data_IF_480328210459
#
_entry.id   IF_480328210459
#
_cell.length_a   1.000
_cell.length_b   1.000
_cell.length_c   1.000
_cell.angle_alpha   90.00
_cell.angle_beta   90.00
_cell.angle_gamma   90.00
#
_symmetry.space_group_name_H-M   'P 1'
#
loop_
_entity.id
_entity.type
_entity.pdbx_description
1 polymer ?
#
# COMPACT_ATOMS: atom_id res chain seq x y z
N UNK A 1 -3.92 -0.57 -15.19
CA UNK A 1 -2.91 -0.87 -15.11
C UNK A 1 -2.56 -1.50 -13.54
N UNK A 2 -1.69 -2.63 -13.51
CA UNK A 2 -1.22 -2.83 -12.02
C UNK A 2 -0.22 -2.32 -12.14
N UNK A 3 0.67 -2.54 -10.99
CA UNK A 3 2.11 -2.16 -10.18
C UNK A 3 2.06 -3.47 -9.17
N UNK A 4 3.44 -3.71 -9.26
CA UNK A 4 3.64 -5.03 -8.18
C UNK A 4 4.78 -4.40 -7.40
N UNK A 5 4.91 -4.65 -6.15
CA UNK A 5 5.92 -4.83 -5.13
C UNK A 5 6.33 -5.90 -3.70
N UNK A 6 7.37 -5.68 -3.79
CA UNK A 6 7.73 -7.08 -2.69
C UNK A 6 7.48 -6.77 -1.23
N UNK A 7 6.86 -7.41 -0.66
CA UNK A 7 7.13 -6.84 1.08
C UNK A 7 8.15 -7.36 1.42
N UNK A 8 8.58 -7.12 3.00
CA UNK A 8 9.93 -7.57 3.29
C UNK A 8 9.35 -6.87 4.74
N UNK A 9 10.29 -7.54 5.88
CA UNK A 9 9.81 -7.36 7.20
C UNK A 9 10.53 -5.62 7.84
N UNK A 10 9.63 -5.06 8.25
CA UNK A 10 9.62 -3.96 8.45
C UNK A 10 10.94 -4.01 10.01
N UNK A 11 10.37 -4.94 10.87
CA UNK A 11 11.65 -4.87 11.86
C UNK A 11 11.85 -6.26 12.52
N UNK A 12 13.42 -6.70 12.42
CA UNK A 12 13.07 -8.40 13.18
C UNK A 12 12.42 -8.11 14.03
N UNK A 13 11.55 -9.91 13.95
CA UNK A 13 10.40 -10.04 15.20
C UNK A 13 9.31 -9.57 15.51
N UNK A 14 9.17 -8.33 14.32
CA UNK A 14 7.80 -8.21 14.16
C UNK A 14 7.10 -8.67 12.90
N UNK A 15 5.63 -8.19 13.51
CA UNK A 15 4.87 -8.67 12.02
C UNK A 15 4.61 -7.88 11.23
N UNK A 16 5.02 -6.24 11.60
CA UNK A 16 4.57 -5.23 10.38
C UNK A 16 5.72 -5.75 9.21
N UNK A 17 5.09 -5.55 7.91
CA UNK A 17 5.77 -5.38 6.48
C UNK A 17 6.02 -4.02 6.32
N UNK A 18 6.71 -4.17 5.31
CA UNK A 18 7.14 -2.66 4.46
C UNK A 18 6.97 -3.30 2.90
N UNK A 19 7.28 -2.19 2.11
CA UNK A 19 7.03 -2.48 0.41
C UNK A 19 7.52 -1.33 0.03
N UNK A 20 7.92 -1.06 -1.07
CA UNK A 20 8.34 -0.08 -2.03
C UNK A 20 6.48 0.64 -2.74
N UNK A 21 6.34 1.56 -2.59
CA UNK A 21 5.32 2.15 -3.41
C UNK A 21 5.75 2.58 -4.45
N UNK A 22 5.00 1.70 -5.77
CA UNK A 22 5.15 2.13 -7.27
C UNK A 22 5.47 3.88 -7.51
N UNK A 23 6.34 4.21 -8.06
CA UNK A 23 6.03 6.24 -8.31
C UNK A 23 4.92 6.17 -9.09
N UNK A 24 4.47 4.79 -10.28
CA UNK A 24 3.71 5.56 -10.89
C UNK A 24 1.94 5.89 -9.83
N UNK A 25 2.11 5.01 -8.76
CA UNK A 25 1.33 5.77 -7.91
C UNK A 25 1.46 7.04 -6.72
N UNK A 26 2.87 6.70 -6.52
CA UNK A 26 2.74 7.81 -5.89
C UNK A 26 2.58 9.54 -6.65
N UNK A 27 3.11 9.12 -8.10
CA UNK A 27 2.17 10.44 -9.36
C UNK A 27 1.08 10.21 -8.88
N UNK A 28 0.15 9.43 -9.08
CA UNK A 28 -1.08 9.33 -9.56
C UNK A 28 -1.57 9.62 -8.24
N UNK A 29 -1.65 9.59 -6.98
CA UNK A 29 -2.03 9.86 -5.87
C UNK A 29 -1.57 11.14 -5.24
N UNK A 30 -0.46 11.87 -5.85
CA UNK A 30 0.42 12.87 -5.72
C UNK A 30 0.42 12.67 -4.37
N UNK A 31 1.55 11.55 -3.56
CA UNK A 31 1.50 11.36 -2.60
C UNK A 31 3.03 12.25 -2.22
N UNK A 32 3.08 13.34 -1.03
CA UNK A 32 4.63 13.56 -0.21
C UNK A 32 4.65 12.67 1.43
N UNK A 33 6.12 13.09 1.46
CA UNK A 33 6.60 12.84 2.99
C UNK A 33 5.49 13.50 3.83
N UNK A 34 5.57 12.44 4.62
CA UNK A 34 4.64 12.62 5.41
C UNK A 34 2.94 12.28 5.23
N UNK A 35 2.57 12.14 4.04
CA UNK A 35 0.32 11.62 3.69
C UNK A 35 0.49 10.83 4.70
N UNK A 36 -1.05 10.89 5.13
CA UNK A 36 -1.51 9.97 5.65
C UNK A 36 -2.37 8.97 4.53
N UNK A 37 -2.01 7.60 4.51
CA UNK A 37 -2.70 6.90 3.38
C UNK A 37 -3.88 5.95 4.05
N UNK A 38 -5.06 5.80 3.99
CA UNK A 38 -5.84 5.24 4.05
C UNK A 38 -6.49 4.00 3.55
N UNK A 39 -6.82 2.70 4.29
CA UNK A 39 -6.36 1.05 3.56
C UNK A 39 -7.76 0.85 3.80
N UNK A 40 -8.73 0.19 2.87
CA UNK A 40 -9.59 0.14 2.67
C UNK A 40 -9.49 -1.59 2.78
N UNK A 41 -10.72 -2.73 3.18
CA UNK A 41 -9.86 -4.03 2.77
C UNK A 41 -11.62 -4.47 2.38
N UNK A 42 -11.23 -5.35 1.76
CA UNK A 42 -12.36 -5.83 0.80
C UNK A 42 -12.30 -7.64 1.15
N UNK A 43 -13.65 -8.27 1.05
CA UNK A 43 -13.31 -9.53 0.69
C UNK A 43 -14.21 -10.34 -0.45
N UNK A 44 -13.54 -10.71 -1.26
CA UNK A 44 -14.80 -11.34 -2.05
C UNK A 44 -13.95 -12.72 -2.71
N UNK A 45 -15.33 -13.29 -3.48
CA UNK A 45 -14.87 -14.60 -3.71
C UNK A 45 -13.76 -15.30 -4.63
N UNK A 46 -13.38 -14.15 -4.85
CA UNK A 46 -11.93 -14.31 -5.83
C UNK A 46 -10.87 -13.97 -5.40
N UNK A 47 -11.11 -13.78 -3.21
CA UNK A 47 -9.92 -13.46 -3.10
C UNK A 47 -10.59 -12.32 -2.03
N UNK A 48 -8.93 -11.88 -1.01
CA UNK A 48 -8.83 -10.75 -0.74
C UNK A 48 -8.43 -9.40 -0.73
N UNK A 49 -8.63 -8.49 -1.21
CA UNK A 49 -8.30 -7.18 -1.96
C UNK A 49 -8.12 -5.76 -0.83
N UNK A 50 -6.89 -5.14 -1.08
CA UNK A 50 -7.12 -3.91 0.06
C UNK A 50 -6.74 -2.67 -0.94
N UNK A 51 -7.49 -1.95 -0.39
CA UNK A 51 -7.29 -0.47 -1.68
C UNK A 51 -6.26 0.53 -0.54
N UNK A 52 -6.27 1.37 -1.24
CA UNK A 52 -5.40 2.43 -0.65
C UNK A 52 -5.64 3.66 -1.35
N UNK A 53 -5.39 4.55 -0.70
CA UNK A 53 -5.71 6.18 -1.01
C UNK A 53 -5.24 7.14 0.06
N UNK A 54 -5.12 8.56 -0.85
CA UNK A 54 -4.45 9.28 -0.01
C UNK A 54 -5.80 9.75 1.10
N UNK A 55 -5.09 9.94 2.59
CA UNK A 55 -6.12 10.41 3.16
C UNK A 55 -5.87 12.45 3.42
N UNK A 56 -7.13 13.07 3.77
CA UNK A 56 -7.10 14.54 3.70
C UNK A 56 -6.63 15.09 5.03
#
# INVERSE_FOLDING_TARGET
MTSKSKTSIARPGSASLRTTVPESIVQFLELKEADTLEWQMTDTPNGRTATVRKAK
#
